data_IF_748158310790
#
_entry.id   IF_748158310790
#
_cell.length_a   1.000
_cell.length_b   1.000
_cell.length_c   1.000
_cell.angle_alpha   90.00
_cell.angle_beta   90.00
_cell.angle_gamma   90.00
#
_symmetry.space_group_name_H-M   'P 1'
#
loop_
_entity.id
_entity.type
_entity.pdbx_description
1 polymer ?
#
# COMPACT_ATOMS: atom_id res chain seq x y z
N UNK A 1 27.15 -5.30 -13.64
CA UNK A 1 25.96 -4.47 -12.71
C UNK A 1 26.17 -5.25 -11.53
N UNK A 2 26.68 -5.30 -10.34
CA UNK A 2 27.14 -6.35 -9.25
C UNK A 2 25.67 -6.17 -8.25
N UNK A 3 24.58 -7.21 -8.52
CA UNK A 3 22.90 -7.32 -7.72
C UNK A 3 23.95 -7.40 -6.46
N UNK A 4 23.21 -5.66 -5.86
CA UNK A 4 23.69 -5.65 -4.59
C UNK A 4 23.09 -6.17 -3.35
N UNK A 5 23.05 -6.48 -2.60
CA UNK A 5 22.91 -7.24 -1.10
C UNK A 5 21.03 -7.04 -1.07
N UNK A 6 20.79 -6.10 -1.20
CA UNK A 6 19.50 -5.46 -1.24
C UNK A 6 18.76 -6.07 -2.34
N UNK A 7 18.91 -6.70 -3.23
CA UNK A 7 17.86 -8.29 -4.12
C UNK A 7 18.27 -9.43 -3.37
N UNK A 8 19.02 -9.66 -2.24
CA UNK A 8 18.90 -10.75 -1.92
C UNK A 8 17.85 -10.97 -0.61
N UNK A 9 17.64 -10.08 -0.28
CA UNK A 9 16.28 -9.72 0.86
C UNK A 9 14.97 -10.17 0.36
N UNK A 10 14.91 -9.40 -0.86
CA UNK A 10 13.52 -9.72 -1.10
C UNK A 10 13.04 -11.00 -1.79
N UNK A 11 13.72 -11.84 -2.27
CA UNK A 11 13.44 -13.03 -2.32
C UNK A 11 14.12 -13.70 -1.11
N UNK A 12 14.07 -13.50 0.46
CA UNK A 12 13.43 -14.30 1.65
C UNK A 12 12.78 -14.60 1.70
N UNK A 13 12.39 -15.57 1.21
CA UNK A 13 10.93 -15.82 1.72
C UNK A 13 10.84 -15.71 3.94
N UNK A 14 10.20 -14.85 3.96
CA UNK A 14 10.75 -14.95 5.47
C UNK A 14 9.03 -15.68 6.10
N UNK A 15 9.13 -16.39 6.87
CA UNK A 15 8.09 -17.26 7.90
C UNK A 15 7.53 -16.29 8.76
N UNK A 16 6.69 -15.80 7.91
CA UNK A 16 5.24 -14.83 8.83
C UNK A 16 4.63 -15.43 8.85
N UNK A 17 3.82 -15.11 10.22
CA UNK A 17 2.37 -15.62 10.69
C UNK A 17 1.06 -14.91 9.81
N UNK A 18 0.75 -15.62 8.75
CA UNK A 18 -0.73 -14.86 8.22
C UNK A 18 -1.55 -14.45 8.43
N UNK A 19 -2.15 -15.67 9.72
CA UNK A 19 -3.24 -15.40 10.36
C UNK A 19 -3.23 -13.83 11.26
N UNK A 20 -2.11 -13.52 11.77
CA UNK A 20 -2.21 -11.96 12.83
C UNK A 20 -2.65 -10.94 11.60
N UNK A 21 -3.56 -10.13 11.71
CA UNK A 21 -4.58 -9.08 11.33
C UNK A 21 -3.24 -8.16 11.08
N UNK A 22 -3.46 -7.37 10.05
CA UNK A 22 -2.15 -6.38 9.73
C UNK A 22 -3.21 -5.12 9.09
N UNK A 23 -2.74 -3.88 9.02
CA UNK A 23 -2.81 -2.80 8.52
C UNK A 23 -1.59 -2.27 8.33
N UNK A 24 -1.22 -1.65 6.86
CA UNK A 24 -0.52 -0.95 6.26
C UNK A 24 -1.08 0.17 5.82
N UNK A 25 -1.22 1.52 6.03
CA UNK A 25 -1.30 2.67 5.99
C UNK A 25 -0.27 3.71 5.85
N UNK A 26 -0.28 4.45 4.53
CA UNK A 26 0.66 6.00 4.29
C UNK A 26 0.82 6.38 3.29
N UNK A 27 1.99 7.45 2.65
CA UNK A 27 2.32 7.53 1.43
C UNK A 27 3.05 7.16 0.63
N UNK A 28 2.78 6.75 -0.25
CA UNK A 28 3.49 5.34 -1.05
C UNK A 28 4.28 6.30 -2.13
N UNK A 29 4.05 7.48 -2.00
CA UNK A 29 4.33 8.25 -3.33
C UNK A 29 4.06 7.54 -4.76
N UNK A 30 3.75 6.39 -5.05
CA UNK A 30 3.22 5.93 -6.22
C UNK A 30 1.78 6.19 -6.62
N UNK A 31 1.53 6.55 -7.75
CA UNK A 31 0.20 6.30 -8.12
C UNK A 31 -0.62 5.36 -8.29
N UNK A 32 -1.23 4.51 -7.68
CA UNK A 32 -1.66 3.75 -7.68
C UNK A 32 -2.80 3.08 -9.18
N UNK A 33 -3.11 4.02 -9.55
CA UNK A 33 -3.75 3.48 -10.60
C UNK A 33 -2.74 3.45 -11.87
N UNK A 34 -1.99 4.18 -12.22
CA UNK A 34 -1.10 3.99 -13.43
C UNK A 34 -0.13 2.59 -12.98
N UNK A 35 -0.19 2.72 -11.31
CA UNK A 35 1.06 1.20 -11.23
C UNK A 35 0.59 0.19 -10.53
N UNK A 36 -0.52 -0.54 -10.72
CA UNK A 36 -1.00 -1.45 -9.88
C UNK A 36 -0.41 -2.64 -9.77
N UNK A 37 0.78 -3.10 -10.78
CA UNK A 37 1.50 -4.39 -10.47
C UNK A 37 2.85 -3.63 -9.64
N UNK A 38 2.56 -3.02 -9.16
CA UNK A 38 3.90 -2.39 -8.31
C UNK A 38 3.63 -2.73 -7.19
N UNK A 39 2.67 -2.95 -6.71
CA UNK A 39 2.11 -3.61 -5.16
C UNK A 39 2.02 -5.26 -4.95
N UNK A 40 2.58 -5.89 -6.41
CA UNK A 40 2.22 -7.26 -6.76
C UNK A 40 2.97 -8.39 -5.48
N UNK A 41 3.82 -7.31 -4.88
CA UNK A 41 5.05 -8.33 -4.07
C UNK A 41 4.50 -8.23 -2.87
N UNK A 42 3.86 -6.82 -2.17
CA UNK A 42 2.83 -6.95 -0.77
C UNK A 42 2.15 -8.64 -0.75
N UNK A 43 1.22 -8.26 -2.02
CA UNK A 43 0.22 -9.58 -2.55
C UNK A 43 0.76 -11.09 -1.93
N UNK A 44 2.00 -11.18 -2.71
CA UNK A 44 2.64 -12.41 -3.14
C UNK A 44 3.20 -12.72 -1.85
N UNK A 45 4.31 -12.12 -1.42
CA UNK A 45 5.19 -12.41 -0.12
C UNK A 45 4.30 -12.20 1.53
N UNK A 46 3.47 -11.22 1.49
CA UNK A 46 3.15 -10.41 2.83
C UNK A 46 1.41 -11.12 2.75
N UNK A 47 0.80 -11.59 1.97
CA UNK A 47 -0.58 -12.01 1.76
C UNK A 47 -1.61 -10.65 2.19
N UNK A 48 -0.76 -8.83 1.92
CA UNK A 48 -1.06 -8.08 2.20
C UNK A 48 -2.12 -7.44 0.58
N UNK A 49 -3.54 -7.62 1.13
CA UNK A 49 -4.59 -7.00 -0.20
C UNK A 49 -4.79 -5.66 0.18
N UNK A 50 -4.74 -4.60 -1.45
CA UNK A 50 -4.81 -3.19 -1.38
C UNK A 50 -6.34 -3.24 -0.74
N UNK A 51 -6.57 -1.94 -0.56
CA UNK A 51 -8.19 -1.60 0.03
C UNK A 51 -8.64 -0.96 -1.03
N UNK A 52 -9.88 -1.01 -1.86
CA UNK A 52 -9.58 -0.14 -2.89
C UNK A 52 -10.29 1.02 -2.31
N UNK A 53 -9.99 2.20 -3.09
CA UNK A 53 -10.47 3.52 -2.77
C UNK A 53 -10.99 4.16 -3.98
N UNK A 54 -11.95 5.00 -3.95
CA UNK A 54 -12.55 5.50 -5.18
C UNK A 54 -12.21 6.97 -5.49
N UNK A 55 -11.77 7.76 -4.16
CA UNK A 55 -11.15 9.07 -3.96
C UNK A 55 -9.69 8.93 -4.18
N UNK A 56 -9.36 10.29 -4.52
CA UNK A 56 -7.77 10.43 -5.10
C UNK A 56 -7.82 10.88 -3.37
N UNK A 57 -6.47 10.79 -3.02
CA UNK A 57 -5.58 11.37 -1.86
C UNK A 57 -4.83 12.24 -2.13
N UNK A 58 -4.92 13.19 -3.31
CA UNK A 58 -4.43 14.63 -3.42
C UNK A 58 -5.08 15.30 -3.89
N UNK A 59 -4.73 16.67 -3.74
CA UNK A 59 -5.49 17.74 -4.49
C UNK A 59 -4.96 17.62 -6.26
N UNK A 60 -3.81 16.98 -6.49
CA UNK A 60 -3.71 16.40 -7.81
C UNK A 60 -4.40 15.28 -8.38
N UNK A 61 -5.44 15.15 -7.83
CA UNK A 61 -6.33 14.25 -8.17
C UNK A 61 -5.21 12.39 -7.94
N UNK A 62 -4.42 12.29 -7.49
CA UNK A 62 -3.77 10.83 -7.59
C UNK A 62 -4.10 9.80 -6.32
N UNK A 63 -3.18 9.08 -6.55
CA UNK A 63 -3.94 7.64 -5.59
C UNK A 63 -2.36 7.31 -4.67
N UNK A 64 -2.06 7.91 -3.96
CA UNK A 64 -1.00 7.79 -3.47
C UNK A 64 -0.69 7.86 -2.16
N UNK A 65 -1.92 8.00 -0.98
CA UNK A 65 -2.03 7.50 0.21
C UNK A 65 -2.87 5.94 -0.05
N UNK A 66 -2.28 5.03 0.03
CA UNK A 66 -2.75 3.39 0.22
C UNK A 66 -2.99 2.86 1.32
N UNK A 67 -3.53 1.85 1.57
CA UNK A 67 -4.09 1.02 2.90
C UNK A 67 -3.97 -0.57 2.27
N UNK A 68 -3.11 -1.32 2.66
CA UNK A 68 -3.04 -2.77 2.44
C UNK A 68 -3.30 -2.95 3.78
N UNK A 69 -4.23 -4.53 3.45
CA UNK A 69 -4.61 -5.47 4.90
C UNK A 69 -4.61 -7.13 4.73
N UNK A 70 -4.62 -7.42 5.82
CA UNK A 70 -5.14 -9.27 6.07
C UNK A 70 -5.56 -9.87 7.14
N UNK A 71 -6.69 -10.21 6.57
CA UNK A 71 -7.45 -10.64 8.06
C UNK A 71 -8.17 -10.06 8.76
N UNK A 72 -8.35 -8.30 8.13
CA UNK A 72 -9.19 -7.61 8.02
C UNK A 72 -9.43 -6.81 7.13
N UNK A 73 -11.06 -6.56 6.91
CA UNK A 73 -11.82 -5.76 6.09
C UNK A 73 -12.18 -4.56 6.74
N UNK A 74 -11.44 -3.33 6.36
CA UNK A 74 -12.03 -2.18 6.84
C UNK A 74 -12.73 -1.27 5.97
N UNK A 75 -13.92 -0.64 5.75
CA UNK A 75 -14.29 0.53 5.33
C UNK A 75 -13.02 2.00 5.13
N UNK A 76 -12.56 2.63 4.28
CA UNK A 76 -12.20 3.71 3.57
C UNK A 76 -13.11 4.75 3.70
N UNK A 77 -12.92 5.95 4.28
CA UNK A 77 -13.32 7.12 4.60
C UNK A 77 -12.27 7.96 4.27
N UNK A 78 -13.41 8.72 3.15
CA UNK A 78 -12.38 10.20 2.49
C UNK A 78 -13.11 11.11 3.59
N UNK A 79 -11.44 11.74 3.85
CA UNK A 79 -11.82 13.12 4.54
C UNK A 79 -11.71 14.48 3.59
N UNK A 80 -11.85 15.63 4.05
CA UNK A 80 -11.59 16.73 3.30
C UNK A 80 -10.15 17.22 4.31
N UNK A 81 -9.52 17.85 3.74
CA UNK A 81 -8.62 18.18 4.56
C UNK A 81 -7.92 20.02 4.01
N UNK A 82 -8.07 21.08 4.89
CA UNK A 82 -7.41 22.22 3.85
C UNK A 82 -6.37 22.73 4.78
N UNK A 83 -5.97 22.15 5.74
CA UNK A 83 -4.23 22.34 6.03
C UNK A 83 -3.24 21.52 5.14
N UNK A 84 -3.71 20.62 3.99
CA UNK A 84 -2.75 19.38 3.41
C UNK A 84 -3.11 19.64 2.24
N UNK A 85 -1.88 18.92 1.38
CA UNK A 85 -2.73 18.81 0.39
C UNK A 85 -2.91 17.25 -0.13
N UNK A 86 -2.99 16.65 0.84
CA UNK A 86 -3.51 15.39 0.62
C UNK A 86 -4.44 15.11 1.68
N UNK A 87 -5.82 14.13 1.19
CA UNK A 87 -6.97 13.80 1.86
C UNK A 87 -6.24 12.75 2.81
N UNK A 88 -6.48 12.85 3.89
CA UNK A 88 -6.69 11.79 4.94
C UNK A 88 -7.65 10.41 4.31
N UNK A 89 -6.91 9.16 4.63
CA UNK A 89 -7.66 8.14 4.10
C UNK A 89 -7.95 7.20 5.38
#
# INVERSE_FOLDING_TARGET
MKYSESSLLINQEFDIDKDVPVIMMGDFDIDAKRNEKAFDSLKHHFNLNMVPTNYPSSLGNSFIDLTFTRNITPELLNYVCYFSYHHPI
#
